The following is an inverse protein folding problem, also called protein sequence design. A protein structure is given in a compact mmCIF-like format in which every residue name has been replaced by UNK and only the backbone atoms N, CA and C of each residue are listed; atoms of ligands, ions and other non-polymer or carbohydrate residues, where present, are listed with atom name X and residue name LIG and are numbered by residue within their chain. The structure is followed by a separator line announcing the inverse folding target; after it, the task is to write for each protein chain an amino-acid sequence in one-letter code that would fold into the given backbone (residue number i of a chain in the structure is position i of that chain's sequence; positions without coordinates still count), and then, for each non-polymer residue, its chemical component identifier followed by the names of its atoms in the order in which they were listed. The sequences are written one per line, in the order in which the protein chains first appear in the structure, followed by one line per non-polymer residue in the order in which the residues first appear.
data_IF_089164072527
#
_entry.id   IF_089164072527
#
_cell.length_a   1.000
_cell.length_b   1.000
_cell.length_c   1.000
_cell.angle_alpha   90.00
_cell.angle_beta   90.00
_cell.angle_gamma   90.00
#
_symmetry.space_group_name_H-M   'P 1'
#
loop_
_entity.id
_entity.type
_entity.pdbx_description
1 polymer ?
#
# COMPACT_ATOMS: atom_id res chain seq x y z
N UNK A 1 -10.39 -0.59 -23.79
CA UNK A 1 -10.34 -1.02 -22.29
C UNK A 1 -9.10 -1.38 -21.70
N UNK A 2 -8.30 -0.49 -21.21
CA UNK A 2 -7.16 -1.11 -21.00
C UNK A 2 -7.19 -1.18 -19.19
N UNK A 3 -7.77 -1.81 -18.57
CA UNK A 3 -7.86 -2.38 -17.44
C UNK A 3 -6.50 -3.45 -17.21
N UNK A 4 -5.51 -2.95 -18.19
CA UNK A 4 -3.95 -4.22 -18.18
C UNK A 4 -3.52 -3.23 -16.84
N UNK A 5 -3.24 -2.23 -16.49
CA UNK A 5 -2.34 -1.25 -15.48
C UNK A 5 -3.67 -1.05 -14.82
N UNK A 6 -3.76 -1.32 -13.72
CA UNK A 6 -3.94 -0.43 -11.90
C UNK A 6 -3.45 -0.32 -11.10
N UNK A 7 -4.09 0.87 -10.31
CA UNK A 7 -3.31 1.13 -8.79
C UNK A 7 -4.85 1.00 -7.86
N UNK A 8 -4.42 0.17 -6.98
CA UNK A 8 -5.62 0.39 -5.75
C UNK A 8 -5.37 1.21 -4.84
N UNK A 9 -5.84 1.61 -4.39
CA UNK A 9 -5.87 2.68 -2.77
C UNK A 9 -7.02 2.65 -2.31
N UNK A 10 -6.82 2.84 -0.92
CA UNK A 10 -7.27 2.74 0.50
C UNK A 10 -8.11 4.29 0.66
N UNK A 11 -7.74 5.22 -0.03
CA UNK A 11 -8.29 6.35 0.25
C UNK A 11 -7.93 8.10 -0.34
N UNK A 12 -8.54 8.86 -0.26
CA UNK A 12 -8.07 10.04 -1.52
C UNK A 12 -7.00 10.50 -1.28
N UNK A 13 -6.17 10.08 -0.18
CA UNK A 13 -4.89 11.10 -0.64
C UNK A 13 -4.07 9.72 -0.98
N UNK A 14 -4.15 8.68 -0.76
CA UNK A 14 -3.60 7.88 -1.86
C UNK A 14 -3.85 7.51 -3.15
N UNK A 15 -5.17 7.77 -3.62
CA UNK A 15 -5.44 7.89 -4.64
C UNK A 15 -5.08 9.28 -5.38
N UNK A 16 -4.85 10.61 -5.14
CA UNK A 16 -4.04 11.58 -5.47
C UNK A 16 -2.76 11.37 -6.01
N UNK A 17 -2.02 10.54 -4.86
CA UNK A 17 -0.17 10.54 -4.92
C UNK A 17 -0.21 9.03 -6.21
N UNK A 18 -1.36 8.15 -5.78
CA UNK A 18 -1.17 7.51 -6.91
C UNK A 18 -1.41 8.20 -9.09
N UNK A 19 -2.23 8.75 -8.85
CA UNK A 19 -2.20 9.60 -9.81
C UNK A 19 -0.98 10.14 -10.58
N UNK A 20 -0.58 10.91 -9.68
CA UNK A 20 1.06 11.19 -9.74
C UNK A 20 1.73 10.21 -10.21
N UNK A 21 2.00 9.26 -9.14
CA UNK A 21 3.39 8.35 -9.04
C UNK A 21 3.48 7.50 -10.34
N UNK A 22 1.87 7.05 -10.83
CA UNK A 22 1.38 5.96 -11.70
C UNK A 22 0.47 7.01 -12.89
N UNK A 23 0.71 8.07 -13.51
CA UNK A 23 0.24 8.16 -14.87
C UNK A 23 -0.06 7.72 -15.94
N UNK A 24 0.06 6.20 -16.20
CA UNK A 24 -0.43 5.33 -16.97
C UNK A 24 -0.97 4.28 -16.33
N UNK A 25 -1.84 4.42 -15.65
CA UNK A 25 -2.37 3.69 -14.58
C UNK A 25 -4.19 3.82 -14.43
N UNK A 26 -5.07 3.03 -14.54
CA UNK A 26 -6.12 3.71 -13.84
C UNK A 26 -6.37 2.96 -12.55
N UNK A 27 -6.26 4.50 -11.61
CA UNK A 27 -6.24 4.68 -10.20
C UNK A 27 -7.95 4.23 -10.05
N UNK A 28 -8.23 3.19 -8.65
CA UNK A 28 -9.19 2.69 -8.49
C UNK A 28 -8.96 2.93 -7.06
N UNK A 29 -10.28 3.48 -6.26
CA UNK A 29 -10.30 3.28 -4.74
C UNK A 29 -11.29 2.17 -4.43
N UNK A 30 -10.30 1.66 -3.71
CA UNK A 30 -11.11 0.04 -3.34
C UNK A 30 -11.44 0.35 -1.41
N UNK A 31 -10.67 1.23 -0.63
CA UNK A 31 -11.05 0.98 0.63
C UNK A 31 -10.53 0.34 1.72
N UNK A 32 -11.70 -0.41 2.15
CA UNK A 32 -10.62 -1.91 3.20
C UNK A 32 -11.22 -3.01 1.92
N UNK A 33 -12.18 -2.81 0.71
CA UNK A 33 -11.65 -4.02 -0.20
C UNK A 33 -10.81 -3.94 -1.00
N UNK A 34 -9.54 -4.39 -0.58
CA UNK A 34 -8.56 -4.67 -1.06
C UNK A 34 -8.47 -6.23 -1.98
N UNK A 35 -8.79 -7.04 -1.09
CA UNK A 35 -9.10 -8.69 -2.09
C UNK A 35 -10.13 -8.66 -3.23
N UNK A 36 -10.91 -7.78 -3.08
CA UNK A 36 -12.20 -7.52 -4.24
C UNK A 36 -11.57 -6.60 -5.35
N UNK A 37 -10.77 -5.52 -5.15
CA UNK A 37 -9.84 -5.06 -5.82
C UNK A 37 -8.56 -5.88 -6.67
N UNK A 38 -8.20 -6.29 -6.11
CA UNK A 38 -7.10 -7.73 -6.12
C UNK A 38 -7.48 -8.47 -7.89
N UNK A 39 -8.98 -9.51 -7.18
CA UNK A 39 -9.56 -10.47 -7.83
C UNK A 39 -10.78 -9.47 -9.50
N UNK A 40 -10.40 -7.93 -9.03
CA UNK A 40 -11.20 -7.98 -10.07
C UNK A 40 -10.03 -7.30 -11.32
N UNK A 41 -8.21 -7.38 -10.81
CA UNK A 41 -7.84 -6.89 -11.61
C UNK A 41 -7.07 -8.10 -12.71
N UNK A 42 -6.83 -7.87 -13.77
CA UNK A 42 -6.25 -8.72 -14.41
C UNK A 42 -4.93 -8.60 -15.39
N UNK A 43 -4.25 -7.35 -14.56
CA UNK A 43 -3.07 -7.56 -15.33
C UNK A 43 -2.00 -6.81 -14.42
N UNK A 44 -1.51 -5.60 -14.37
CA UNK A 44 -0.46 -5.33 -13.68
C UNK A 44 -1.14 -4.59 -12.28
N UNK A 45 -0.48 -5.22 -11.14
CA UNK A 45 -2.09 -4.52 -9.99
C UNK A 45 -0.70 -3.89 -8.94
N UNK A 46 -0.93 -2.52 -8.69
CA UNK A 46 -0.11 -1.47 -7.86
C UNK A 46 -1.12 -1.40 -6.58
N UNK A 47 -0.66 -1.38 -5.63
CA UNK A 47 -1.46 -1.19 -4.21
C UNK A 47 -0.43 0.25 -3.43
N UNK A 48 -1.21 1.12 -3.86
CA UNK A 48 -0.38 2.19 -3.83
C UNK A 48 -1.25 3.27 -2.43
N UNK A 49 -0.90 3.90 -1.73
CA UNK A 49 -1.36 4.44 -0.22
C UNK A 49 -0.69 5.27 0.58
N UNK A 50 -1.17 5.37 1.54
CA UNK A 50 -1.00 5.44 2.93
C UNK A 50 -1.00 4.13 4.00
N UNK A 51 0.09 4.26 4.54
CA UNK A 51 0.41 2.83 5.45
C UNK A 51 -0.74 2.31 6.07
N UNK A 52 -1.38 2.64 6.93
CA UNK A 52 -2.12 2.36 7.50
C UNK A 52 -3.20 1.49 7.71
N UNK A 53 -4.32 1.41 6.43
CA UNK A 53 -4.93 1.13 5.77
C UNK A 53 -4.32 -1.07 5.33
N UNK A 54 -3.36 -0.10 4.49
CA UNK A 54 -2.89 -1.49 3.48
C UNK A 54 -1.72 -2.51 4.43
N UNK A 55 -1.59 -1.86 5.19
CA UNK A 55 -0.26 -2.80 6.52
C UNK A 55 -1.61 -3.20 7.65
N UNK A 56 -2.46 -3.00 7.73
CA UNK A 56 -3.58 -3.76 8.65
C UNK A 56 -4.40 -4.87 7.64
N UNK A 57 -4.50 -4.24 6.39
CA UNK A 57 -4.89 -5.53 5.58
C UNK A 57 -3.99 -6.58 5.51
N UNK A 58 -2.74 -6.32 5.31
CA UNK A 58 -1.83 -7.52 5.15
C UNK A 58 -1.51 -8.08 6.69
N UNK A 59 -1.65 -7.37 7.77
CA UNK A 59 -1.33 -8.05 9.18
C UNK A 59 -2.31 -7.02 10.05
N UNK A 60 -3.25 -7.90 9.96
CA UNK A 60 -4.04 -7.21 11.35
C UNK A 60 -3.87 -6.93 12.38
N UNK A 61 -2.85 -7.23 12.79
CA UNK A 61 -2.34 -7.64 14.23
C UNK A 61 -0.83 -6.84 14.17
N UNK A 62 -0.98 -5.65 13.58
CA UNK A 62 0.39 -5.33 13.24
C UNK A 62 1.63 -4.56 14.31
N UNK A 63 0.44 -3.83 15.14
CA UNK A 63 0.89 -2.87 16.35
C UNK A 63 0.76 -3.94 17.32
N UNK A 64 0.13 -5.04 17.52
CA UNK A 64 0.59 -6.19 18.73
C UNK A 64 1.84 -6.11 19.60
N UNK A 65 1.73 -6.05 20.77
CA UNK A 65 3.27 -5.79 21.39
C UNK A 65 4.27 -4.58 21.03
N UNK A 66 3.68 -3.84 20.05
CA UNK A 66 5.03 -2.65 19.57
C UNK A 66 4.90 -1.42 20.90
N UNK A 67 4.09 -1.34 21.35
CA UNK A 67 3.63 -0.20 22.34
C UNK A 67 3.05 1.09 21.09
N UNK A 68 2.94 1.01 19.83
CA UNK A 68 2.08 2.05 19.07
C UNK A 68 0.78 2.02 19.12
N UNK A 69 -0.04 3.08 19.26
CA UNK A 69 -1.41 2.80 18.69
C UNK A 69 -2.10 3.30 17.56
N UNK A 70 -0.76 4.16 16.83
CA UNK A 70 -1.50 3.80 14.73
C UNK A 70 -0.29 3.22 13.95
N UNK A 71 -0.34 2.89 13.07
CA UNK A 71 0.87 2.68 12.42
C UNK A 71 1.63 3.97 11.64
N UNK A 72 1.30 5.20 11.62
CA UNK A 72 1.80 6.42 11.77
C UNK A 72 2.61 6.67 12.51
N UNK A 73 1.99 6.47 13.93
CA UNK A 73 3.23 6.63 14.93
C UNK A 73 4.26 5.60 15.20
N UNK A 74 4.05 4.58 14.76
CA UNK A 74 5.16 3.83 14.22
C UNK A 74 6.11 4.59 13.26
N UNK A 75 5.86 4.82 12.44
CA UNK A 75 6.25 5.34 10.78
C UNK A 75 6.95 6.87 11.12
N UNK A 76 6.47 7.46 11.90
CA UNK A 76 7.19 8.60 12.69
C UNK A 76 8.21 8.70 13.49
N UNK A 77 7.91 6.88 14.48
CA UNK A 77 9.05 7.19 15.26
C UNK A 77 10.32 6.39 14.73
N UNK A 78 9.91 5.45 14.37
CA UNK A 78 11.33 4.59 13.32
C UNK A 78 10.25 4.22 11.67
N UNK A 79 10.75 4.64 10.87
CA UNK A 79 10.61 5.00 9.66
C UNK A 79 11.72 3.66 8.78
N UNK A 80 12.61 2.82 9.79
CA UNK A 80 13.12 2.45 8.97
C UNK A 80 12.68 0.45 9.94
N UNK A 81 11.70 0.57 10.14
CA UNK A 81 11.35 -0.75 11.21
C UNK A 81 11.14 -1.61 10.43
N UNK A 82 11.73 -2.66 10.62
CA UNK A 82 12.17 -4.07 10.04
C UNK A 82 10.39 -4.55 9.66
N UNK A 83 9.46 -4.06 11.10
CA UNK A 83 8.63 -4.75 11.29
C UNK A 83 8.15 -4.06 10.13
N UNK A 84 7.46 -3.16 9.87
CA UNK A 84 6.99 -2.41 8.13
C UNK A 84 7.52 -3.36 7.18
N UNK A 85 8.81 -3.17 7.26
CA UNK A 85 9.26 -4.40 5.93
C UNK A 85 8.92 -6.08 5.91
N UNK A 86 8.24 -6.28 6.52
CA UNK A 86 7.80 -7.56 6.72
C UNK A 86 6.42 -7.51 6.12
N UNK A 87 5.94 -6.57 7.29
CA UNK A 87 3.88 -6.39 6.77
C UNK A 87 4.58 -5.92 5.17
N UNK A 88 5.17 -4.94 4.60
CA UNK A 88 4.94 -5.20 3.56
C UNK A 88 5.23 -6.54 2.59
N UNK A 89 6.22 -6.99 2.74
CA UNK A 89 6.35 -8.59 2.29
C UNK A 89 5.08 -9.07 2.27
N UNK A 90 4.24 -9.15 3.96
CA UNK A 90 3.74 -10.07 3.65
C UNK A 90 2.21 -9.46 2.61
N UNK A 91 2.18 -8.57 2.62
CA UNK A 91 1.35 -7.49 1.50
C UNK A 91 1.68 -7.79 0.15
N UNK A 92 3.10 -8.31 0.01
CA UNK A 92 3.23 -9.02 -1.49
C UNK A 92 2.69 -10.33 -1.70
N UNK A 93 2.55 -10.95 -0.55
CA UNK A 93 2.76 -12.50 -0.54
C UNK A 93 0.98 -12.68 -0.86
N UNK A 94 0.30 -11.92 -0.25
CA UNK A 94 -0.74 -12.28 -0.20
C UNK A 94 -1.61 -11.63 -1.36
N UNK A 95 -1.17 -10.20 -1.88
CA UNK A 95 -2.03 -9.56 -3.06
C UNK A 95 -1.64 -10.63 -4.31
N UNK A 96 -0.71 -12.13 -3.85
CA UNK A 96 0.17 -12.91 -5.31
C UNK A 96 1.06 -12.07 -5.96
N UNK A 97 1.41 -11.56 -5.30
CA UNK A 97 2.85 -10.39 -6.08
C UNK A 97 2.10 -9.00 -6.75
N UNK A 98 1.26 -8.41 -5.87
CA UNK A 98 1.52 -6.78 -6.46
C UNK A 98 1.97 -6.24 -5.84
N UNK A 99 2.77 -5.21 -6.58
CA UNK A 99 3.48 -4.04 -5.76
C UNK A 99 3.07 -3.88 -4.98
N UNK A 100 3.86 -3.15 -3.99
CA UNK A 100 3.26 -2.70 -3.05
C UNK A 100 4.30 -1.00 -2.48
N UNK A 101 3.23 -0.16 -2.46
CA UNK A 101 4.08 1.37 -2.59
C UNK A 101 3.00 2.15 -1.57
N UNK A 102 3.92 2.39 -0.53
CA UNK A 102 3.52 3.04 0.57
C UNK A 102 4.14 4.74 0.44
N UNK A 103 3.05 5.55 0.68
CA UNK A 103 3.42 6.76 1.20
C UNK A 103 3.20 7.65 2.50
N UNK A 104 4.21 8.44 2.43
CA UNK A 104 3.03 9.41 3.50
C UNK A 104 2.25 10.81 3.19
N UNK A 105 1.96 11.38 4.08
CA UNK A 105 0.66 12.90 4.09
C UNK A 105 1.59 13.64 2.57
N UNK A 106 3.26 14.01 2.95
CA UNK A 106 3.43 14.73 2.00
C UNK A 106 3.70 14.09 0.25
N UNK A 107 3.33 12.77 0.31
CA UNK A 107 3.81 12.16 -0.79
C UNK A 107 4.91 11.59 -1.54
N UNK A 108 5.52 11.31 0.29
CA UNK A 108 7.33 10.98 -0.51
C UNK A 108 6.83 9.44 -0.37
N UNK A 109 7.49 8.68 -1.02
CA UNK A 109 7.83 7.26 -0.67
C UNK A 109 8.43 6.97 0.47
N UNK A 110 7.74 6.01 1.14
CA UNK A 110 8.07 5.49 2.21
C UNK A 110 8.87 3.80 1.83
N UNK A 111 7.92 3.31 1.29
CA UNK A 111 8.21 2.07 0.82
C UNK A 111 7.67 1.15 -0.66
N UNK A 112 8.47 0.57 -1.38
CA UNK A 112 7.96 0.21 -2.87
C UNK A 112 8.87 -1.14 -2.72
N UNK A 113 8.05 -1.99 -3.29
CA UNK A 113 8.65 -3.39 -3.49
C UNK A 113 8.84 -3.87 -4.94
N UNK A 114 8.59 -2.84 -5.35
CA UNK A 114 8.65 -3.26 -7.02
C UNK A 114 10.05 -2.56 -7.88
N UNK A 115 10.35 -1.37 -6.77
CA UNK A 115 11.92 -0.50 -7.62
C UNK A 115 12.64 -0.03 -6.42
N UNK A 116 14.09 -0.38 -6.87
CA UNK A 116 14.84 0.07 -6.00
C UNK A 116 14.51 2.18 -6.07
N UNK A 117 14.96 2.71 -4.71
CA UNK A 117 14.46 3.80 -4.36
C UNK A 117 15.40 5.00 -5.27
#
# INVERSE_FOLDING_TARGET
SDASRVVLTTGRIGMRYSQMLFPEHTVVMVGSRIDEGINASKGETIICGLPGLILKWAVPGILIATGFNTVQELIETDRNSQLIDNAVDDAVEKSEGARIVLVDRSGAVIRDSGGVL
#
